data_IF_150231703013
#
_entry.id   IF_150231703013
#
_cell.length_a   1.000
_cell.length_b   1.000
_cell.length_c   1.000
_cell.angle_alpha   90.00
_cell.angle_beta   90.00
_cell.angle_gamma   90.00
#
_symmetry.space_group_name_H-M   'P 1'
#
loop_
_entity.id
_entity.type
_entity.pdbx_description
1 polymer ?
#
# COMPACT_ATOMS: atom_id res chain seq x y z
N UNK A 1 -56.19 4.06 -30.16
CA UNK A 1 -55.82 5.44 -29.80
C UNK A 1 -55.33 5.14 -28.10
N UNK A 2 -54.17 5.06 -28.14
CA UNK A 2 -52.83 4.91 -26.84
C UNK A 2 -53.53 5.72 -26.01
N UNK A 3 -53.87 5.91 -24.84
CA UNK A 3 -54.18 6.09 -23.85
C UNK A 3 -53.02 6.51 -23.17
N UNK A 4 -52.66 7.99 -22.87
CA UNK A 4 -51.03 8.14 -22.04
C UNK A 4 -51.71 8.38 -21.19
N UNK A 5 -50.83 7.99 -20.22
CA UNK A 5 -50.65 8.45 -18.63
C UNK A 5 -49.42 8.91 -17.78
N UNK A 6 -49.81 10.16 -17.26
CA UNK A 6 -48.72 11.05 -16.34
C UNK A 6 -48.31 10.23 -15.06
N UNK A 7 -47.45 9.53 -14.27
CA UNK A 7 -47.44 9.11 -13.10
C UNK A 7 -46.88 10.76 -12.14
N UNK A 8 -47.17 10.80 -10.86
CA UNK A 8 -46.56 11.73 -10.26
C UNK A 8 -45.34 10.64 -9.44
N UNK A 9 -44.01 11.44 -9.75
CA UNK A 9 -42.90 11.05 -8.69
C UNK A 9 -43.06 10.92 -7.27
N UNK A 10 -44.11 11.90 -6.28
CA UNK A 10 -44.00 12.32 -5.58
C UNK A 10 -45.11 11.14 -4.69
N UNK A 11 -46.37 10.64 -5.34
CA UNK A 11 -47.62 10.20 -4.45
C UNK A 11 -47.60 8.89 -5.38
N UNK A 12 -47.00 8.58 -6.25
CA UNK A 12 -47.39 7.52 -7.82
C UNK A 12 -48.76 7.22 -8.34
N UNK A 13 -49.55 8.62 -8.02
CA UNK A 13 -51.05 8.87 -8.77
C UNK A 13 -51.10 8.82 -10.57
N UNK A 14 -51.46 8.14 -10.99
CA UNK A 14 -51.76 8.32 -12.41
C UNK A 14 -52.93 8.89 -12.65
N UNK A 15 -52.78 10.17 -14.20
CA UNK A 15 -53.24 11.15 -14.80
C UNK A 15 -53.38 10.49 -15.93
N UNK A 16 -54.81 10.25 -16.52
CA UNK A 16 -54.97 10.00 -17.66
C UNK A 16 -54.73 11.96 -18.55
N UNK A 17 -53.73 11.78 -20.07
CA UNK A 17 -53.75 12.49 -20.49
C UNK A 17 -54.68 12.68 -22.11
N UNK A 18 -55.73 13.52 -21.63
CA UNK A 18 -56.32 13.81 -22.69
C UNK A 18 -56.32 15.04 -23.66
N UNK A 19 -55.13 15.44 -23.77
CA UNK A 19 -54.76 16.98 -24.05
C UNK A 19 -53.73 17.14 -23.97
N UNK A 20 -52.84 18.50 -23.67
CA UNK A 20 -51.63 18.90 -22.90
C UNK A 20 -51.58 18.02 -21.64
N UNK A 21 -49.65 17.95 -21.72
CA UNK A 21 -49.84 17.12 -20.77
C UNK A 21 -49.25 18.26 -19.35
N UNK A 22 -50.03 17.61 -18.18
CA UNK A 22 -49.71 18.62 -16.78
C UNK A 22 -48.55 18.72 -16.48
N UNK A 23 -47.69 19.76 -16.12
CA UNK A 23 -46.70 19.99 -14.64
C UNK A 23 -46.66 19.02 -13.84
N UNK A 24 -48.25 19.30 -13.06
CA UNK A 24 -47.63 19.33 -11.44
C UNK A 24 -49.09 18.52 -10.91
N UNK A 25 -48.69 17.74 -10.38
CA UNK A 25 -50.05 16.57 -10.06
C UNK A 25 -51.21 17.41 -9.20
N UNK A 26 -52.36 17.46 -9.06
CA UNK A 26 -53.46 18.06 -8.47
C UNK A 26 -53.91 17.65 -7.20
N UNK A 27 -53.51 16.41 -6.63
CA UNK A 27 -53.55 15.79 -5.61
C UNK A 27 -51.97 15.72 -4.09
N UNK A 28 -51.13 16.18 -5.09
CA UNK A 28 -49.87 16.25 -3.75
C UNK A 28 -48.79 17.60 -4.25
N UNK A 29 -49.50 18.17 -5.49
CA UNK A 29 -48.63 19.16 -6.03
C UNK A 29 -47.22 18.77 -6.36
N UNK A 30 -47.01 17.10 -6.42
CA UNK A 30 -45.30 16.96 -6.86
C UNK A 30 -45.64 16.84 -8.76
N UNK A 31 -44.46 16.82 -8.89
CA UNK A 31 -44.05 16.43 -10.54
C UNK A 31 -44.61 15.47 -11.34
N UNK A 32 -45.25 16.15 -11.78
CA UNK A 32 -45.84 14.66 -12.96
C UNK A 32 -44.68 14.29 -13.87
N UNK A 33 -44.61 13.30 -14.20
CA UNK A 33 -43.26 12.80 -15.14
C UNK A 33 -44.07 12.43 -16.38
N UNK A 34 -43.31 12.58 -17.56
CA UNK A 34 -43.51 12.45 -18.89
C UNK A 34 -44.58 11.79 -19.55
N UNK A 35 -45.73 11.74 -20.08
CA UNK A 35 -46.73 10.75 -20.53
C UNK A 35 -45.69 9.79 -21.21
N UNK A 36 -46.47 8.70 -20.48
CA UNK A 36 -46.13 7.18 -21.68
C UNK A 36 -47.52 6.24 -21.38
N UNK A 37 -47.59 5.64 -22.61
CA UNK A 37 -48.39 4.59 -23.00
C UNK A 37 -47.93 3.58 -21.58
N UNK A 38 -49.46 3.29 -21.16
CA UNK A 38 -49.81 2.43 -20.22
C UNK A 38 -49.06 0.93 -20.08
N UNK A 39 -48.81 0.86 -21.31
CA UNK A 39 -48.35 -0.80 -20.80
C UNK A 39 -46.21 -0.40 -21.80
N UNK A 40 -45.61 0.44 -21.38
CA UNK A 40 -44.16 0.94 -21.71
C UNK A 40 -43.57 0.43 -20.87
N UNK A 41 -42.68 -0.63 -21.09
CA UNK A 41 -41.59 -1.12 -19.80
C UNK A 41 -40.62 0.00 -19.26
N UNK A 42 -40.10 0.23 -18.06
CA UNK A 42 -39.58 0.78 -17.06
C UNK A 42 -38.56 1.87 -18.11
N UNK A 43 -38.07 0.71 -18.94
CA UNK A 43 -36.53 1.81 -19.46
C UNK A 43 -37.19 2.51 -20.38
N UNK A 44 -38.22 2.14 -21.37
CA UNK A 44 -38.62 3.81 -22.10
C UNK A 44 -39.34 4.70 -22.15
N UNK A 45 -39.28 4.87 -20.19
CA UNK A 45 -39.81 5.50 -19.69
C UNK A 45 -39.00 6.79 -19.55
N UNK A 46 -39.08 8.09 -20.16
CA UNK A 46 -38.34 8.71 -20.72
C UNK A 46 -37.63 9.54 -19.69
N UNK A 47 -36.62 9.27 -19.00
CA UNK A 47 -35.56 9.76 -18.27
C UNK A 47 -34.60 10.55 -19.04
N UNK A 48 -34.33 11.46 -19.46
CA UNK A 48 -34.08 12.67 -20.09
C UNK A 48 -32.83 13.17 -18.64
N UNK A 49 -31.87 12.58 -18.39
CA UNK A 49 -30.89 12.91 -18.31
C UNK A 49 -29.81 14.14 -19.07
N UNK A 50 -29.94 15.41 -18.42
CA UNK A 50 -29.99 16.63 -18.94
C UNK A 50 -28.63 17.18 -18.18
N UNK A 51 -27.39 17.08 -18.52
CA UNK A 51 -26.22 17.90 -17.40
C UNK A 51 -26.56 19.07 -17.98
N UNK A 52 -26.94 19.94 -17.11
CA UNK A 52 -26.89 21.28 -17.10
C UNK A 52 -25.88 22.21 -16.59
N UNK A 53 -25.18 22.88 -17.34
CA UNK A 53 -23.87 23.63 -16.89
C UNK A 53 -24.84 24.81 -15.59
N UNK A 54 -24.20 24.90 -14.43
CA UNK A 54 -25.03 25.83 -13.57
C UNK A 54 -25.37 27.01 -13.96
N UNK A 55 -25.09 27.58 -14.79
CA UNK A 55 -25.47 29.02 -15.58
C UNK A 55 -26.15 29.56 -16.40
N UNK A 56 -27.18 28.42 -16.52
CA UNK A 56 -28.11 28.13 -17.81
C UNK A 56 -29.55 28.65 -16.91
N UNK A 57 -29.59 29.05 -15.56
CA UNK A 57 -30.76 29.14 -15.32
C UNK A 57 -32.28 30.62 -15.75
N UNK A 58 -31.25 31.34 -16.49
CA UNK A 58 -32.09 32.39 -17.20
C UNK A 58 -31.89 32.73 -18.97
N UNK A 59 -32.60 31.81 -19.18
CA UNK A 59 -32.44 31.90 -20.60
C UNK A 59 -33.82 32.74 -21.52
N UNK A 60 -33.35 33.88 -22.27
CA UNK A 60 -33.84 34.72 -23.30
C UNK A 60 -33.43 33.96 -24.53
N UNK A 61 -34.63 34.17 -25.68
CA UNK A 61 -34.27 33.55 -26.99
C UNK A 61 -32.73 33.94 -27.30
N UNK A 62 -31.94 32.81 -28.06
CA UNK A 62 -30.32 33.10 -28.15
C UNK A 62 -30.68 33.40 -29.53
N UNK A 63 -30.59 34.65 -29.78
CA UNK A 63 -30.14 35.40 -31.12
C UNK A 63 -29.31 34.91 -31.37
N UNK A 64 -29.22 34.43 -32.80
CA UNK A 64 -28.05 33.53 -33.03
C UNK A 64 -26.91 34.50 -33.50
N UNK A 65 -26.23 34.53 -32.47
CA UNK A 65 -24.91 35.27 -32.76
C UNK A 65 -23.65 35.00 -33.46
N UNK A 66 -23.55 35.84 -34.43
CA UNK A 66 -22.41 35.44 -35.40
C UNK A 66 -21.38 34.78 -35.07
N UNK A 67 -20.84 33.45 -34.97
CA UNK A 67 -19.48 32.62 -34.58
C UNK A 67 -18.89 33.82 -34.32
N UNK A 68 -18.48 34.19 -33.32
CA UNK A 68 -17.09 34.78 -33.07
C UNK A 68 -15.83 33.68 -32.86
N UNK A 69 -15.10 34.25 -33.71
CA UNK A 69 -13.82 33.42 -34.10
C UNK A 69 -13.30 33.05 -32.56
N UNK A 70 -12.79 31.67 -32.68
CA UNK A 70 -12.25 31.25 -31.11
C UNK A 70 -11.36 31.83 -30.68
N UNK A 71 -11.66 32.52 -29.18
CA UNK A 71 -10.67 33.12 -28.71
C UNK A 71 -9.38 32.45 -28.81
N UNK A 72 -8.35 33.03 -28.89
CA UNK A 72 -7.14 32.73 -28.72
C UNK A 72 -6.71 31.91 -27.86
N UNK A 73 -5.81 30.90 -27.91
CA UNK A 73 -5.78 30.07 -26.68
C UNK A 73 -4.96 30.95 -25.42
N UNK A 74 -5.77 31.04 -24.44
CA UNK A 74 -4.94 32.12 -23.29
C UNK A 74 -3.58 31.78 -22.56
N UNK A 75 -2.57 33.07 -23.82
CA UNK A 75 -1.15 33.02 -23.79
C UNK A 75 -0.99 33.81 -22.42
N UNK A 76 -0.42 32.85 -21.31
CA UNK A 76 -0.40 32.99 -20.55
C UNK A 76 1.75 33.66 -20.20
N UNK A 77 1.84 34.78 -20.01
CA UNK A 77 3.22 35.53 -20.19
C UNK A 77 4.44 34.68 -18.51
N UNK A 78 3.64 34.07 -17.67
CA UNK A 78 4.07 32.86 -16.98
C UNK A 78 3.52 31.86 -16.91
N UNK A 79 4.18 31.33 -16.71
CA UNK A 79 3.80 29.30 -15.72
C UNK A 79 2.77 29.66 -14.90
N UNK A 80 1.08 29.21 -15.38
CA UNK A 80 -0.14 29.46 -14.65
C UNK A 80 -0.09 28.55 -13.33
N UNK A 81 0.18 29.26 -11.50
CA UNK A 81 0.17 29.02 -10.55
C UNK A 81 -1.10 28.33 -9.79
N UNK A 82 -1.83 27.86 -10.15
CA UNK A 82 -3.56 27.93 -9.88
C UNK A 82 -3.51 26.35 -10.02
N UNK A 83 -2.82 25.49 -10.57
CA UNK A 83 -2.72 24.17 -10.45
C UNK A 83 -2.58 23.89 -9.02
N UNK A 84 -3.31 22.17 -8.72
CA UNK A 84 -2.90 21.67 -7.13
C UNK A 84 -1.38 21.76 -7.39
N UNK A 85 -1.06 22.19 -6.74
CA UNK A 85 0.69 22.59 -6.31
C UNK A 85 0.85 20.89 -5.13
N UNK A 86 1.53 20.08 -5.62
CA UNK A 86 2.22 19.15 -4.67
C UNK A 86 3.06 19.67 -4.48
N UNK A 87 3.39 20.63 -3.31
CA UNK A 87 4.63 20.82 -3.00
C UNK A 87 5.27 20.27 -1.91
N UNK A 88 6.28 19.55 -2.85
CA UNK A 88 7.02 18.89 -2.01
C UNK A 88 7.77 19.26 -0.38
N UNK A 89 7.15 18.13 0.44
CA UNK A 89 6.92 18.87 1.51
C UNK A 89 8.02 19.40 1.95
N UNK A 90 8.20 21.13 3.21
CA UNK A 90 9.68 21.97 3.00
C UNK A 90 10.14 20.76 4.01
N UNK A 91 11.40 20.88 2.99
CA UNK A 91 12.52 20.10 3.59
C UNK A 91 12.79 20.56 5.48
N UNK A 92 12.69 19.81 5.88
CA UNK A 92 12.37 19.64 7.48
C UNK A 92 13.86 20.32 7.84
N UNK A 93 13.59 21.63 8.37
CA UNK A 93 14.48 22.22 8.92
C UNK A 93 15.81 21.29 9.59
N UNK A 94 16.65 21.01 9.41
CA UNK A 94 18.48 20.37 9.52
C UNK A 94 18.12 20.59 11.17
N UNK A 95 17.28 19.59 11.93
CA UNK A 95 16.84 19.70 13.08
C UNK A 95 18.24 18.53 13.87
N UNK A 96 19.07 19.25 14.82
CA UNK A 96 20.43 18.65 15.13
C UNK A 96 20.26 17.13 15.19
N UNK A 97 20.53 16.34 14.43
CA UNK A 97 20.68 15.05 14.10
C UNK A 97 20.74 13.79 15.92
N UNK A 98 19.83 13.51 16.53
CA UNK A 98 19.49 13.00 17.42
C UNK A 98 20.17 11.68 17.60
N UNK A 99 21.08 11.45 18.32
CA UNK A 99 21.69 10.05 18.57
C UNK A 99 20.83 8.85 18.61
N UNK A 100 19.58 9.01 18.68
CA UNK A 100 19.02 7.75 18.22
C UNK A 100 18.15 7.57 17.27
N UNK A 101 18.71 8.92 16.24
CA UNK A 101 18.62 8.93 14.31
C UNK A 101 19.87 8.16 14.14
N UNK A 102 20.57 8.65 14.60
CA UNK A 102 22.08 7.49 14.47
C UNK A 102 22.37 6.11 14.35
N UNK A 103 21.55 5.80 15.63
CA UNK A 103 21.86 4.38 15.68
C UNK A 103 20.43 3.77 14.97
N UNK A 104 19.35 4.32 14.61
CA UNK A 104 18.32 3.82 14.12
C UNK A 104 18.78 3.84 12.22
N UNK A 105 19.65 4.43 11.67
CA UNK A 105 20.38 4.34 10.69
C UNK A 105 21.71 3.29 10.33
N UNK A 106 21.74 2.63 11.53
CA UNK A 106 22.67 1.55 11.44
C UNK A 106 21.64 0.28 11.83
N UNK A 107 20.63 0.28 11.90
CA UNK A 107 19.78 -1.29 12.39
C UNK A 107 20.00 -2.56 11.47
N UNK A 108 19.62 -1.82 10.41
CA UNK A 108 19.41 -3.16 9.32
C UNK A 108 21.18 -3.75 9.18
N UNK A 109 22.40 -3.05 9.21
CA UNK A 109 23.40 -3.37 8.80
C UNK A 109 23.92 -4.36 9.93
N UNK A 110 23.55 -3.79 11.21
CA UNK A 110 24.20 -4.49 12.57
C UNK A 110 22.76 -5.46 12.34
N UNK A 111 21.55 -5.77 12.03
CA UNK A 111 20.85 -6.61 12.56
C UNK A 111 21.61 -8.16 10.94
N UNK A 112 22.03 -7.49 10.26
CA UNK A 112 22.35 -8.55 8.84
C UNK A 112 23.96 -9.27 9.53
N UNK A 113 24.60 -8.59 9.94
CA UNK A 113 25.63 -9.25 10.32
C UNK A 113 25.84 -10.25 11.88
N UNK A 114 24.76 -9.63 12.97
CA UNK A 114 24.20 -10.33 13.77
C UNK A 114 23.58 -12.00 13.34
N UNK A 115 22.85 -11.32 12.19
CA UNK A 115 22.41 -13.25 11.74
C UNK A 115 23.14 -14.02 11.59
N UNK A 116 24.28 -13.50 10.30
CA UNK A 116 25.76 -13.72 10.19
C UNK A 116 26.32 -14.67 11.33
N UNK A 117 26.61 -13.79 12.22
CA UNK A 117 27.28 -14.12 13.75
C UNK A 117 26.59 -15.52 14.14
N UNK A 118 25.24 -15.52 14.50
CA UNK A 118 24.58 -16.25 15.49
C UNK A 118 24.53 -18.09 14.35
N UNK A 119 24.25 -17.29 12.48
CA UNK A 119 24.53 -18.92 11.86
C UNK A 119 26.08 -19.16 11.69
N UNK A 120 26.73 -18.92 11.93
CA UNK A 120 28.54 -18.88 12.44
C UNK A 120 28.36 -19.41 13.41
N UNK A 121 27.68 -19.05 14.77
CA UNK A 121 27.93 -19.93 15.57
C UNK A 121 27.37 -21.06 15.98
N UNK A 122 26.15 -21.16 15.13
CA UNK A 122 25.34 -22.16 14.58
C UNK A 122 26.21 -23.53 14.09
N UNK A 123 27.13 -22.78 13.14
CA UNK A 123 27.77 -24.01 12.03
C UNK A 123 29.11 -24.28 12.59
N UNK A 124 29.59 -23.32 13.84
CA UNK A 124 30.37 -23.88 14.73
C UNK A 124 30.18 -25.13 15.58
N UNK A 125 29.17 -25.09 16.29
CA UNK A 125 28.71 -25.72 17.25
C UNK A 125 28.42 -27.11 16.37
N UNK A 126 28.19 -27.16 15.07
CA UNK A 126 27.75 -28.25 14.56
C UNK A 126 28.90 -28.96 13.62
N UNK A 127 30.26 -28.35 13.77
CA UNK A 127 31.85 -28.79 13.62
C UNK A 127 32.03 -29.33 14.80
N UNK A 128 31.77 -28.62 15.64
CA UNK A 128 32.22 -29.25 17.25
C UNK A 128 31.71 -30.75 17.38
N UNK A 129 29.92 -30.40 17.05
CA UNK A 129 29.52 -32.15 17.38
C UNK A 129 30.16 -33.33 16.35
N UNK A 130 30.36 -32.95 15.01
CA UNK A 130 31.14 -33.78 14.08
C UNK A 130 32.27 -34.44 14.50
N UNK A 131 32.85 -33.43 15.19
CA UNK A 131 34.70 -33.73 15.42
C UNK A 131 34.23 -34.58 16.81
N UNK A 132 33.23 -34.57 18.09
CA UNK A 132 33.32 -34.62 18.97
C UNK A 132 32.91 -36.37 18.20
N UNK A 133 32.01 -36.60 17.28
CA UNK A 133 31.88 -37.90 16.98
C UNK A 133 32.85 -38.31 15.77
N UNK A 134 33.54 -37.72 15.06
CA UNK A 134 34.78 -38.60 15.19
C UNK A 134 35.93 -38.99 16.74
N UNK A 135 36.16 -38.07 17.54
CA UNK A 135 37.00 -38.51 18.37
C UNK A 135 36.39 -39.50 18.85
N UNK A 136 35.37 -40.22 18.84
CA UNK A 136 34.77 -41.39 19.60
C UNK A 136 35.93 -42.42 19.12
N UNK A 137 36.11 -42.22 17.67
CA UNK A 137 36.68 -43.89 17.07
C UNK A 137 38.04 -43.10 16.78
N UNK A 138 38.66 -42.16 16.72
CA UNK A 138 39.83 -41.55 16.37
C UNK A 138 40.31 -40.54 17.51
N UNK A 139 41.57 -40.90 17.59
CA UNK A 139 42.66 -39.08 18.00
C UNK A 139 42.51 -38.57 17.14
N UNK A 140 42.25 -37.25 18.03
CA UNK A 140 42.05 -36.02 16.62
C UNK A 140 43.48 -34.87 17.07
N UNK A 141 43.88 -34.82 16.30
CA UNK A 141 45.11 -33.57 16.54
C UNK A 141 44.78 -32.23 17.26
N UNK A 142 45.72 -32.15 18.53
CA UNK A 142 45.34 -31.13 19.03
C UNK A 142 44.41 -29.61 18.85
N UNK A 143 45.53 -29.20 17.56
CA UNK A 143 45.79 -28.38 17.17
C UNK A 143 44.09 -27.77 16.23
N UNK A 144 43.64 -28.43 16.12
CA UNK A 144 42.20 -29.53 15.13
C UNK A 144 40.84 -28.81 16.24
N UNK A 145 41.46 -29.59 17.65
CA UNK A 145 40.71 -29.47 18.68
C UNK A 145 40.42 -27.88 18.84
N UNK A 146 41.74 -27.30 19.41
CA UNK A 146 42.32 -26.03 19.67
C UNK A 146 41.32 -25.01 18.62
N UNK A 147 41.24 -25.19 17.16
CA UNK A 147 40.53 -24.60 16.47
C UNK A 147 39.05 -24.54 16.52
N UNK A 148 38.69 -25.67 16.72
CA UNK A 148 37.13 -25.67 17.47
C UNK A 148 36.52 -24.95 18.10
N UNK A 149 37.06 -24.97 19.05
CA UNK A 149 36.96 -24.08 20.56
C UNK A 149 37.13 -22.98 20.08
N UNK A 150 38.14 -21.97 19.57
CA UNK A 150 38.21 -20.86 18.85
C UNK A 150 36.98 -20.46 18.05
N UNK A 151 36.82 -21.31 17.23
CA UNK A 151 35.81 -20.92 16.11
C UNK A 151 34.32 -20.65 17.24
N UNK A 152 34.08 -21.45 17.91
CA UNK A 152 32.95 -21.28 18.79
C UNK A 152 33.00 -20.31 19.75
N UNK A 153 33.68 -20.27 20.45
CA UNK A 153 33.54 -19.55 21.32
C UNK A 153 34.07 -18.07 20.57
N UNK A 154 34.79 -17.58 19.36
CA UNK A 154 34.89 -16.20 18.85
C UNK A 154 33.34 -16.05 18.51
N UNK A 155 32.85 -16.84 17.56
CA UNK A 155 31.36 -16.93 16.90
C UNK A 155 30.59 -16.48 18.16
N UNK A 156 30.52 -17.12 18.64
CA UNK A 156 29.62 -17.18 20.24
C UNK A 156 29.82 -15.14 20.46
N UNK A 157 30.40 -14.91 21.38
CA UNK A 157 31.16 -13.79 22.17
C UNK A 157 31.23 -12.76 20.80
N UNK A 158 31.03 -12.80 19.54
CA UNK A 158 30.62 -11.77 18.65
C UNK A 158 29.07 -11.65 18.20
N UNK A 159 28.52 -13.02 18.09
CA UNK A 159 27.28 -12.75 17.96
C UNK A 159 26.86 -12.22 19.45
N UNK A 160 27.08 -12.08 20.23
CA UNK A 160 26.20 -11.47 21.55
C UNK A 160 26.91 -9.97 21.83
N UNK A 161 27.89 -9.48 21.18
CA UNK A 161 28.50 -8.54 20.96
C UNK A 161 27.60 -7.80 20.07
N UNK A 162 27.50 -8.23 18.91
CA UNK A 162 26.24 -7.43 17.95
C UNK A 162 24.60 -7.53 17.92
N UNK A 163 24.60 -8.71 18.73
CA UNK A 163 23.18 -8.77 19.43
C UNK A 163 22.84 -7.80 20.42
N UNK A 164 24.10 -7.14 21.65
CA UNK A 164 23.34 -6.16 21.99
C UNK A 164 23.64 -4.59 21.05
N UNK A 165 24.59 -4.42 20.40
CA UNK A 165 24.69 -3.57 19.90
C UNK A 165 23.24 -3.26 18.52
N UNK A 166 22.76 -4.06 18.17
CA UNK A 166 21.39 -4.48 17.53
C UNK A 166 20.55 -4.05 18.43
N UNK A 167 20.33 -4.87 19.57
CA UNK A 167 19.50 -4.20 20.76
C UNK A 167 19.50 -2.55 20.73
N UNK A 168 20.61 -2.02 20.94
CA UNK A 168 20.71 -0.29 21.52
C UNK A 168 20.15 0.06 20.08
N UNK A 169 20.48 -0.02 18.94
CA UNK A 169 19.89 0.12 17.64
C UNK A 169 18.68 -0.05 17.19
N UNK A 170 18.02 -1.16 17.96
CA UNK A 170 16.73 -1.44 16.99
C UNK A 170 15.52 -0.30 18.49
N UNK A 171 16.48 -0.32 19.99
CA UNK A 171 15.83 0.89 20.95
C UNK A 171 15.84 2.05 20.33
N UNK A 172 16.52 2.63 19.62
CA UNK A 172 17.05 3.67 19.05
C UNK A 172 15.84 4.36 18.04
N UNK A 173 15.60 3.13 17.14
CA UNK A 173 14.60 3.00 16.00
C UNK A 173 13.84 3.13 16.53
N UNK A 174 13.25 2.45 17.44
CA UNK A 174 11.68 2.40 18.21
C UNK A 174 10.94 3.96 18.50
N UNK A 175 12.11 4.50 19.64
CA UNK A 175 11.96 5.92 19.85
C UNK A 175 11.71 6.58 18.52
N UNK A 176 12.07 6.38 17.83
CA UNK A 176 12.25 7.23 16.52
C UNK A 176 11.07 7.06 15.60
N UNK A 177 10.70 6.11 15.37
CA UNK A 177 9.52 5.70 14.96
C UNK A 177 8.44 5.74 15.07
N UNK A 178 8.32 5.58 16.68
CA UNK A 178 6.93 6.26 17.80
C UNK A 178 6.56 7.30 17.81
N UNK A 179 7.71 8.35 17.84
CA UNK A 179 7.87 9.90 17.54
C UNK A 179 7.53 10.65 16.24
N UNK A 180 7.52 9.48 14.79
CA UNK A 180 7.17 9.79 13.56
C UNK A 180 5.68 9.35 13.45
N UNK A 181 5.57 8.61 14.28
CA UNK A 181 3.95 8.13 13.43
C UNK A 181 2.94 8.92 14.53
N UNK A 182 3.17 9.12 16.13
CA UNK A 182 2.25 9.72 16.81
C UNK A 182 2.49 11.43 16.28
N UNK A 183 3.40 11.91 16.23
CA UNK A 183 3.37 13.42 15.20
C UNK A 183 2.77 13.28 14.17
N UNK A 184 2.35 12.55 13.27
CA UNK A 184 1.84 12.35 11.95
C UNK A 184 0.48 12.37 12.49
N UNK A 185 0.02 11.81 13.48
CA UNK A 185 -1.43 11.79 14.46
C UNK A 185 -1.75 12.80 15.38
N UNK A 186 -0.59 14.05 14.92
CA UNK A 186 -0.91 15.69 15.75
C UNK A 186 -1.08 15.28 17.14
N UNK A 187 -0.38 14.06 17.90
CA UNK A 187 0.07 13.36 19.25
C UNK A 187 1.32 13.58 19.43
N UNK A 188 1.57 13.77 20.84
CA UNK A 188 2.78 12.88 21.47
C UNK A 188 2.99 12.23 21.60
N UNK A 189 3.83 10.88 21.84
CA UNK A 189 3.90 9.87 22.30
C UNK A 189 3.91 9.43 23.82
N UNK A 190 2.79 8.80 23.96
CA UNK A 190 2.01 8.65 25.59
C UNK A 190 3.25 7.72 26.15
N UNK A 191 3.98 7.09 25.76
CA UNK A 191 5.17 6.43 26.62
C UNK A 191 6.23 7.17 26.47
N UNK A 192 7.10 7.41 27.74
CA UNK A 192 8.34 8.07 28.16
C UNK A 192 9.42 7.05 27.48
N UNK A 193 10.40 7.93 27.37
CA UNK A 193 11.70 6.83 26.75
C UNK A 193 12.18 6.11 27.91
N UNK A 194 11.99 6.70 29.23
CA UNK A 194 12.51 5.29 30.29
C UNK A 194 11.54 3.84 29.97
N UNK A 195 10.51 4.49 30.07
CA UNK A 195 9.42 3.32 30.44
C UNK A 195 10.16 2.48 28.81
N UNK A 196 10.02 2.54 27.59
CA UNK A 196 10.73 2.46 26.47
C UNK A 196 12.01 1.64 26.21
N UNK A 197 13.01 2.22 27.46
CA UNK A 197 14.29 1.43 27.49
C UNK A 197 14.21 0.68 28.90
N UNK A 198 13.27 0.46 30.09
CA UNK A 198 13.13 -0.68 31.16
C UNK A 198 12.59 -1.96 30.03
N UNK A 199 11.56 -1.39 29.73
CA UNK A 199 10.53 -2.52 29.01
C UNK A 199 11.07 -3.02 27.77
N UNK A 200 12.33 -2.66 27.55
CA UNK A 200 13.22 -3.57 26.67
C UNK A 200 14.60 -4.40 27.14
N UNK A 201 15.23 -3.80 28.17
CA UNK A 201 16.09 -4.37 29.24
C UNK A 201 15.88 -5.30 30.02
N UNK A 202 14.72 -4.83 30.86
CA UNK A 202 14.68 -5.75 32.01
C UNK A 202 14.41 -7.25 31.34
N UNK A 203 15.18 -8.47 31.92
CA UNK A 203 14.64 -9.83 31.71
C UNK A 203 13.34 -9.86 31.68
N UNK A 204 12.57 -10.82 30.81
CA UNK A 204 11.12 -11.55 31.14
C UNK A 204 9.74 -10.62 30.84
N UNK A 205 10.12 -9.35 31.15
CA UNK A 205 9.91 -7.72 30.81
C UNK A 205 9.53 -7.41 29.58
N UNK A 206 11.05 -7.54 29.15
CA UNK A 206 11.24 -7.15 27.44
C UNK A 206 10.60 -8.57 26.70
N UNK A 207 9.95 -9.46 27.00
CA UNK A 207 8.98 -10.90 26.31
C UNK A 207 7.99 -10.22 26.12
N UNK A 208 7.48 -9.21 26.69
CA UNK A 208 5.83 -8.31 26.58
C UNK A 208 5.68 -7.28 25.99
N UNK A 209 6.71 -6.58 26.60
CA UNK A 209 6.83 -4.79 25.93
C UNK A 209 7.34 -4.49 24.88
N UNK A 210 8.05 -4.87 24.11
CA UNK A 210 8.45 -4.89 22.94
C UNK A 210 7.06 -5.07 21.94
N UNK A 211 6.60 -5.88 21.90
CA UNK A 211 5.60 -6.45 21.53
C UNK A 211 4.04 -5.24 21.38
N UNK A 212 3.58 -5.09 23.09
CA UNK A 212 2.83 -4.06 22.48
C UNK A 212 3.07 -2.84 22.34
N UNK A 213 4.47 -1.95 22.48
CA UNK A 213 5.12 -1.23 21.72
C UNK A 213 4.88 -1.17 20.49
N UNK A 214 5.39 -1.98 19.51
CA UNK A 214 4.92 -2.55 18.44
C UNK A 214 3.61 -2.36 17.72
N UNK A 215 2.52 -3.19 18.67
CA UNK A 215 1.61 -3.14 18.14
C UNK A 215 0.34 -1.66 18.30
N UNK A 216 0.89 -0.70 19.29
CA UNK A 216 0.64 -0.03 19.41
C UNK A 216 0.90 1.39 18.16
N UNK A 217 2.08 0.71 17.21
CA UNK A 217 2.23 1.64 16.40
C UNK A 217 1.44 1.03 15.11
N UNK A 218 1.24 -0.09 14.97
CA UNK A 218 0.53 -1.12 13.94
C UNK A 218 -0.83 -0.54 13.85
N UNK A 219 -1.81 -0.42 15.09
CA UNK A 219 -2.94 0.51 15.59
C UNK A 219 -3.22 1.80 14.61
N UNK A 220 -2.01 2.58 15.66
CA UNK A 220 -2.23 4.01 14.70
C UNK A 220 -1.90 4.31 13.33
N UNK A 221 -1.25 2.91 12.62
CA UNK A 221 -1.08 3.28 10.96
C UNK A 221 -2.46 2.32 10.74
N UNK A 222 -2.95 1.91 11.39
CA UNK A 222 -4.46 1.20 10.81
C UNK A 222 -3.95 0.36 9.76
N UNK A 223 -2.87 -1.03 9.85
CA UNK A 223 -2.17 -1.86 9.10
C UNK A 223 -2.90 -3.12 9.00
N UNK A 224 -3.88 -3.77 9.12
CA UNK A 224 -3.61 -5.32 9.44
C UNK A 224 -2.34 -6.37 9.37
N UNK A 225 -1.94 -6.18 7.76
CA UNK A 225 -0.29 -7.07 7.80
C UNK A 225 0.47 -6.23 8.68
N UNK A 226 0.86 -5.34 9.24
CA UNK A 226 1.78 -4.72 10.44
C UNK A 226 1.15 -5.74 11.60
N UNK A 227 0.31 -5.98 12.11
CA UNK A 227 -0.53 -6.49 12.87
C UNK A 227 0.26 -8.14 13.00
N UNK A 228 -0.19 -8.46 12.05
CA UNK A 228 0.26 -9.81 11.81
C UNK A 228 1.48 -10.28 11.84
N UNK A 229 2.51 -9.42 11.01
CA UNK A 229 3.70 -9.58 11.03
C UNK A 229 4.72 -9.51 13.22
N UNK A 230 3.65 -8.52 13.39
CA UNK A 230 3.84 -8.53 14.72
C UNK A 230 3.82 -9.83 15.64
N UNK A 231 2.50 -10.14 15.64
CA UNK A 231 2.26 -11.62 16.14
C UNK A 231 3.18 -12.34 15.50
N UNK A 232 3.65 -12.98 14.56
CA UNK A 232 4.57 -14.05 14.14
C UNK A 232 5.94 -13.65 14.42
N UNK A 233 6.32 -12.34 14.53
CA UNK A 233 7.69 -12.18 15.08
C UNK A 233 7.78 -12.37 16.73
N UNK A 234 6.75 -11.77 17.37
CA UNK A 234 6.83 -11.98 19.02
C UNK A 234 6.26 -13.27 19.51
N UNK A 235 5.79 -14.25 18.86
CA UNK A 235 5.85 -15.57 18.80
C UNK A 235 7.24 -16.00 18.81
N UNK A 236 8.01 -16.02 18.10
CA UNK A 236 9.56 -16.52 17.59
C UNK A 236 10.45 -15.80 18.76
N UNK A 237 9.70 -14.42 18.61
CA UNK A 237 10.68 -13.99 20.07
C UNK A 237 10.93 -14.55 21.52
N UNK A 238 9.77 -15.06 21.94
CA UNK A 238 9.31 -15.50 22.96
C UNK A 238 9.91 -17.30 23.16
N UNK A 239 9.45 -18.01 21.95
CA UNK A 239 10.14 -19.19 21.63
C UNK A 239 11.28 -18.98 21.58
N UNK A 240 12.50 -18.36 21.12
CA UNK A 240 13.40 -17.96 20.89
C UNK A 240 14.22 -17.75 22.37
N UNK A 241 13.24 -16.52 23.25
CA UNK A 241 13.47 -16.42 24.68
C UNK A 241 13.62 -17.89 25.65
N UNK A 242 12.68 -18.80 25.27
CA UNK A 242 12.17 -20.36 26.15
C UNK A 242 13.75 -20.75 25.44
N UNK A 243 14.31 -21.24 24.50
CA UNK A 243 15.17 -21.88 23.97
C UNK A 243 16.52 -21.37 24.59
N UNK A 244 16.50 -20.13 24.63
CA UNK A 244 17.88 -19.46 25.46
C UNK A 244 17.82 -20.13 26.73
N UNK A 245 16.80 -19.71 27.80
CA UNK A 245 16.07 -20.27 28.96
C UNK A 245 16.80 -21.27 29.01
N UNK A 246 16.08 -22.58 28.12
CA UNK A 246 16.66 -24.44 28.29
C UNK A 246 17.88 -24.31 27.82
N UNK A 247 18.84 -23.61 27.41
CA UNK A 247 20.18 -23.93 26.92
C UNK A 247 21.21 -23.58 28.44
N UNK A 248 20.53 -22.42 29.08
CA UNK A 248 21.22 -22.64 30.25
C UNK A 248 20.72 -23.27 31.04
N UNK A 249 19.76 -23.37 31.50
CA UNK A 249 19.37 -24.47 32.68
C UNK A 249 20.15 -26.18 31.92
N UNK A 250 20.76 -26.46 30.58
CA UNK A 250 20.66 -27.43 30.17
C UNK A 250 22.07 -27.66 30.80
N UNK A 251 22.81 -26.29 31.04
CA UNK A 251 24.19 -26.67 31.34
C UNK A 251 24.79 -27.26 32.79
N UNK A 252 23.52 -27.28 33.60
CA UNK A 252 23.66 -28.01 34.88
C UNK A 252 23.72 -29.57 34.81
N UNK A 253 23.49 -30.37 33.61
CA UNK A 253 23.10 -31.75 33.75
C UNK A 253 24.81 -32.38 33.43
N UNK A 254 24.26 -33.54 34.48
CA UNK A 254 26.28 -33.99 35.10
C UNK A 254 26.17 -35.48 33.72
N UNK A 255 25.11 -35.88 33.25
CA UNK A 255 25.36 -37.22 32.49
C UNK A 255 26.59 -36.68 30.84
N UNK A 256 27.35 -38.32 30.64
CA UNK A 256 27.96 -37.57 29.50
C UNK A 256 26.82 -37.39 27.78
N UNK A 257 26.10 -38.75 28.13
CA UNK A 257 24.91 -38.06 26.41
C UNK A 257 24.43 -37.14 26.61
N UNK A 258 23.89 -36.39 27.76
CA UNK A 258 23.02 -34.92 27.92
C UNK A 258 24.37 -34.18 27.40
N UNK A 259 25.77 -34.04 27.70
CA UNK A 259 26.71 -33.05 27.42
C UNK A 259 27.02 -32.90 25.96
N UNK A 260 26.56 -34.15 25.08
CA UNK A 260 26.85 -33.95 23.71
C UNK A 260 25.43 -33.67 23.22
N UNK A 261 24.53 -34.04 23.85
CA UNK A 261 22.96 -33.44 23.60
C UNK A 261 22.55 -32.15 23.35
N UNK A 262 23.34 -31.72 24.56
CA UNK A 262 23.51 -30.01 24.65
C UNK A 262 24.44 -29.34 23.83
N UNK A 263 25.39 -30.39 22.89
CA UNK A 263 26.05 -29.23 21.70
C UNK A 263 25.06 -29.13 20.86
N UNK A 264 24.09 -30.09 20.66
CA UNK A 264 23.52 -30.24 19.43
C UNK A 264 22.33 -29.04 19.60
N UNK A 265 22.01 -28.89 21.00
CA UNK A 265 20.55 -27.97 21.39
C UNK A 265 21.43 -26.48 21.34
N UNK A 266 22.44 -26.69 21.77
CA UNK A 266 22.78 -24.63 21.18
C UNK A 266 23.50 -24.71 20.03
N UNK A 267 23.44 -25.38 19.29
CA UNK A 267 23.57 -25.13 17.52
C UNK A 267 21.74 -24.92 17.35
N UNK A 268 21.45 -25.87 17.52
CA UNK A 268 19.87 -25.44 17.24
C UNK A 268 19.09 -23.64 17.85
N UNK A 269 19.73 -23.65 19.25
CA UNK A 269 19.23 -22.47 19.67
C UNK A 269 20.04 -21.38 19.20
N UNK A 270 21.13 -21.20 18.54
CA UNK A 270 21.89 -20.23 17.75
C UNK A 270 21.21 -20.21 16.32
N UNK A 271 20.99 -21.55 15.68
CA UNK A 271 19.74 -21.59 14.30
C UNK A 271 18.70 -20.62 14.31
N UNK A 272 17.85 -20.78 15.48
CA UNK A 272 16.85 -20.35 16.10
C UNK A 272 16.96 -18.64 16.32
N UNK A 273 18.02 -18.67 16.86
CA UNK A 273 18.41 -16.94 17.35
C UNK A 273 18.54 -16.15 15.66
N UNK A 274 19.33 -16.80 15.06
CA UNK A 274 19.16 -16.27 13.29
C UNK A 274 17.94 -15.93 12.96
N UNK A 275 17.17 -17.05 13.14
CA UNK A 275 15.76 -17.12 12.24
C UNK A 275 15.16 -15.90 13.10
N UNK A 276 15.23 -15.70 14.39
CA UNK A 276 14.43 -14.49 14.76
C UNK A 276 14.87 -13.16 14.55
N UNK A 277 16.62 -12.57 14.59
CA UNK A 277 16.93 -11.55 13.53
C UNK A 277 16.70 -11.61 12.38
N UNK A 278 16.88 -12.66 11.43
CA UNK A 278 16.16 -12.17 9.86
C UNK A 278 14.86 -11.78 9.99
N UNK A 279 14.03 -12.83 11.22
CA UNK A 279 12.30 -12.24 11.14
C UNK A 279 12.15 -10.53 11.59
N UNK A 280 12.97 -10.34 13.04
CA UNK A 280 13.29 -9.11 13.40
C UNK A 280 12.78 -7.73 12.09
N UNK A 281 14.28 -8.40 11.52
CA UNK A 281 15.05 -7.69 10.15
C UNK A 281 13.47 -7.61 9.02
N UNK A 282 13.25 -9.09 8.88
CA UNK A 282 12.03 -8.71 8.08
C UNK A 282 10.46 -7.61 8.03
N UNK A 283 10.07 -7.93 9.51
CA UNK A 283 9.11 -7.01 10.29
C UNK A 283 9.74 -5.57 10.37
N UNK A 284 10.65 -5.16 10.74
CA UNK A 284 11.43 -3.93 10.42
C UNK A 284 11.23 -3.39 8.61
N UNK A 285 11.58 -3.79 7.93
CA UNK A 285 11.58 -3.59 6.67
C UNK A 285 9.88 -3.47 5.97
N UNK A 286 9.03 -4.63 6.69
CA UNK A 286 7.51 -4.19 6.24
C UNK A 286 6.91 -3.05 6.99
N UNK A 287 7.45 -3.07 8.37
CA UNK A 287 7.05 -1.60 9.31
C UNK A 287 7.54 -0.56 7.82
N UNK A 288 8.74 -0.35 7.40
CA UNK A 288 9.30 0.68 6.57
C UNK A 288 8.69 0.92 5.19
N UNK A 289 7.56 -0.15 4.87
CA UNK A 289 6.81 -0.21 3.69
C UNK A 289 8.23 -0.82 2.68
N UNK A 290 9.33 -1.29 3.09
CA UNK A 290 10.38 -2.09 2.14
C UNK A 290 9.91 -4.04 2.25
N UNK A 291 10.36 -4.50 1.19
CA UNK A 291 10.37 -6.17 1.02
C UNK A 291 11.72 -6.36 1.79
N UNK A 292 11.30 -7.83 1.63
CA UNK A 292 12.94 -8.45 2.32
C UNK A 292 14.37 -8.36 1.35
N UNK A 293 14.19 -7.77 0.30
CA UNK A 293 15.48 -7.33 -0.63
C UNK A 293 15.65 -6.01 -0.55
N UNK A 294 14.80 -5.39 0.77
CA UNK A 294 15.14 -3.66 1.13
C UNK A 294 14.35 -2.72 -0.05
N UNK A 295 13.69 -3.20 -1.61
CA UNK A 295 12.91 -2.39 -2.13
C UNK A 295 11.91 -1.86 -1.73
N UNK A 296 11.77 -0.23 -1.84
CA UNK A 296 10.61 0.53 -1.42
C UNK A 296 9.29 -0.44 -1.96
N UNK A 297 8.79 -0.82 -1.78
CA UNK A 297 7.07 -1.02 -1.63
C UNK A 297 6.30 -0.37 -2.35
N UNK A 298 6.29 -0.03 -3.28
CA UNK A 298 5.60 1.24 -4.64
C UNK A 298 4.25 0.67 -3.95
N UNK A 299 3.32 1.54 -3.22
CA UNK A 299 1.93 1.60 -2.59
C UNK A 299 1.08 1.44 -4.41
N UNK A 300 0.62 0.14 -5.11
CA UNK A 300 0.48 0.22 -6.28
C UNK A 300 -1.27 0.81 -6.28
N UNK A 301 -0.62 1.97 -6.48
CA UNK A 301 -1.98 3.21 -6.79
C UNK A 301 -2.88 2.45 -7.63
N UNK A 302 -3.61 1.72 -7.85
CA UNK A 302 -5.05 1.54 -8.71
C UNK A 302 -6.07 2.77 -8.87
N UNK A 303 -5.53 3.28 -10.31
CA UNK A 303 -5.81 4.35 -10.72
C UNK A 303 -6.93 3.72 -11.82
N UNK A 304 -7.94 3.96 -12.10
CA UNK A 304 -9.32 3.74 -12.80
C UNK A 304 -8.61 3.85 -13.99
N UNK A 305 -7.77 3.01 -14.86
CA UNK A 305 -7.74 2.75 -16.67
C UNK A 305 -8.51 3.70 -16.94
N UNK A 306 -8.59 4.99 -17.33
CA UNK A 306 -9.50 5.05 -18.67
C UNK A 306 -8.68 4.96 -20.18
N UNK A 307 -9.83 4.10 -20.49
CA UNK A 307 -8.58 3.58 -21.90
C UNK A 307 -8.59 5.04 -22.64
N UNK A 308 -7.45 4.56 -23.31
CA UNK A 308 -6.62 6.31 -24.02
C UNK A 308 -8.22 6.97 -25.13
N UNK A 309 -8.19 7.92 -24.90
CA UNK A 309 -9.23 8.26 -25.81
C UNK A 309 -8.99 8.00 -27.06
N UNK A 310 -10.38 7.11 -27.37
CA UNK A 310 -10.24 6.92 -28.78
C UNK A 310 -11.03 8.28 -29.43
N UNK A 311 -10.30 8.93 -30.21
CA UNK A 311 -11.21 10.01 -30.61
C UNK A 311 -12.13 9.33 -31.79
N UNK A 312 -13.28 9.27 -31.76
CA UNK A 312 -15.05 9.02 -32.51
C UNK A 312 -14.73 10.35 -33.49
N UNK A 313 -14.38 11.62 -33.55
CA UNK A 313 -14.25 12.52 -34.20
C UNK A 313 -13.13 12.62 -34.94
N UNK A 314 -12.94 12.46 -36.29
CA UNK A 314 -11.15 12.43 -37.16
C UNK A 314 -11.43 13.77 -37.20
N UNK A 315 -9.96 14.24 -36.56
CA UNK A 315 -9.49 15.86 -36.52
C UNK A 315 -9.94 16.54 -37.80
N UNK A 316 -10.53 18.01 -37.86
CA UNK A 316 -11.30 18.33 -38.97
C UNK A 316 -9.70 19.39 -39.67
N UNK A 317 -9.44 18.73 -40.73
CA UNK A 317 -8.21 18.92 -41.35
C UNK A 317 -8.75 19.76 -42.29
N UNK A 318 -8.24 21.19 -41.87
CA UNK A 318 -8.35 22.38 -43.03
C UNK A 318 -8.35 22.28 -44.60
N UNK A 319 -9.71 22.27 -45.19
CA UNK A 319 -9.44 22.26 -46.69
C UNK A 319 -7.99 23.09 -47.09
N UNK A 320 -7.26 22.45 -47.53
CA UNK A 320 -6.20 23.05 -48.51
C UNK A 320 -7.35 23.78 -49.76
N UNK A 321 -6.55 25.45 -49.71
CA UNK A 321 -7.63 25.91 -50.79
C UNK A 321 -6.58 25.72 -52.05
N UNK A 322 -6.91 24.87 -52.55
CA UNK A 322 -7.04 24.64 -54.22
C UNK A 322 -7.59 23.65 -54.57
N UNK A 323 -9.03 24.11 -54.55
CA UNK A 323 -10.41 23.10 -55.90
C UNK A 323 -10.69 24.81 -56.68
N UNK A 324 -10.78 24.71 -57.77
CA UNK A 324 -10.94 25.77 -58.64
C UNK A 324 -12.46 26.67 -58.71
N UNK A 325 -12.97 27.54 -58.96
CA UNK A 325 -14.58 27.82 -58.77
C UNK A 325 -15.05 26.90 -59.75
N UNK A 326 -15.80 26.03 -59.75
CA UNK A 326 -17.29 25.89 -60.28
C UNK A 326 -18.06 26.90 -59.78
N UNK A 327 -18.30 28.13 -61.13
CA UNK A 327 -19.12 28.86 -60.89
C UNK A 327 -20.99 27.73 -61.50
N UNK A 328 -20.91 28.13 -60.54
CA UNK A 328 -22.82 27.49 -59.67
C UNK A 328 -23.67 28.59 -60.55
N UNK A 329 -23.89 28.71 -61.99
CA UNK A 329 -25.03 29.26 -62.55
C UNK A 329 -25.47 27.78 -63.26
N UNK A 330 -26.38 27.70 -62.79
CA UNK A 330 -27.55 26.49 -63.11
C UNK A 330 -26.82 24.98 -62.96
N UNK A 331 -27.33 24.43 -61.76
CA UNK A 331 -27.69 22.90 -60.87
C UNK A 331 -28.17 23.00 -59.81
N UNK A 332 -30.26 22.33 -60.23
CA UNK A 332 -31.03 21.81 -59.50
C UNK A 332 -30.49 21.00 -58.21
N UNK A 333 -31.41 21.74 -56.69
CA UNK A 333 -30.99 20.46 -55.56
C UNK A 333 -31.69 19.41 -56.08
N UNK A 334 -30.77 18.42 -55.70
CA UNK A 334 -31.17 16.80 -55.86
C UNK A 334 -30.83 16.16 -54.30
N UNK A 335 -32.15 16.15 -53.75
CA UNK A 335 -31.49 15.56 -52.30
C UNK A 335 -31.62 13.93 -52.64
N UNK A 336 -30.18 13.60 -52.03
CA UNK A 336 -30.44 11.52 -52.07
C UNK A 336 -29.91 11.42 -50.59
N UNK A 337 -30.86 10.45 -49.96
CA UNK A 337 -30.83 9.60 -49.16
C UNK A 337 -30.05 8.44 -49.27
N UNK A 338 -28.98 8.56 -48.29
CA UNK A 338 -28.54 6.99 -48.10
C UNK A 338 -28.22 6.84 -46.58
N UNK A 339 -28.77 6.29 -45.67
CA UNK A 339 -28.76 6.06 -44.11
C UNK A 339 -28.29 4.24 -44.31
N UNK A 340 -27.23 3.84 -44.99
CA UNK A 340 -26.51 2.79 -44.79
C UNK A 340 -26.29 2.47 -43.48
N UNK A 341 -26.92 1.63 -43.05
CA UNK A 341 -27.05 0.90 -41.28
C UNK A 341 -26.06 0.13 -41.43
N UNK A 342 -24.61 0.10 -41.06
CA UNK A 342 -23.45 -0.99 -40.92
C UNK A 342 -23.79 -1.47 -39.90
N UNK A 343 -24.07 -2.36 -40.28
CA UNK A 343 -23.75 -3.64 -38.70
C UNK A 343 -22.34 -3.49 -38.05
N UNK A 344 -22.59 -3.57 -37.02
CA UNK A 344 -21.19 -3.67 -36.23
C UNK A 344 -21.19 -5.15 -35.73
N UNK A 345 -20.08 -5.91 -36.03
CA UNK A 345 -19.69 -7.24 -35.38
C UNK A 345 -18.69 -7.40 -34.44
N UNK A 346 -19.61 -7.68 -33.45
CA UNK A 346 -18.96 -7.81 -31.87
C UNK A 346 -18.26 -8.78 -32.37
N UNK A 347 -16.51 -9.02 -32.22
CA UNK A 347 -15.76 -10.37 -32.29
C UNK A 347 -15.15 -10.19 -30.42
N UNK A 348 -16.25 -11.02 -29.59
CA UNK A 348 -15.43 -11.21 -28.34
C UNK A 348 -13.60 -12.08 -28.73
N UNK A 349 -12.95 -11.68 -28.42
CA UNK A 349 -11.60 -12.27 -27.82
C UNK A 349 -11.55 -12.82 -26.55
N UNK A 350 -11.42 -14.26 -25.98
CA UNK A 350 -11.87 -14.88 -25.26
C UNK A 350 -10.05 -14.82 -24.81
N UNK A 351 -9.90 -14.21 -22.99
CA UNK A 351 -8.53 -14.14 -22.79
C UNK A 351 -7.86 -15.94 -22.36
N UNK A 352 -7.01 -16.59 -22.60
CA UNK A 352 -6.04 -17.42 -22.19
C UNK A 352 -5.38 -17.29 -21.25
#
# INVERSE_FOLDING_TARGET
MSTMLQPCARCGARWAVHGTPMHWCPRCHGVLLSPGPLDAPAERRNYRWVARRPDQRNGRPVVTAARKPAAPTPRYTQIPRWGLRDEPGAAADATPRRRTAVLAGRVTPLLLVTAGMFALAAVGELVRYVVLLVNRTRLIDPWALRFSDWLVTGSSLLALAFALASGVALLGWLVETRRAVFAKAGRSDPRSAPALVLGCLIPVVNLVWPGVFLTEIATERGDPRALRAIRIWWCAWVFGGLMAAAALLWRTADSLQVKADGVLFTALTDAVAAAVTVLTLWMLRLLDGRDLFGRLRLARRWVVAVDPPVPVIEPVHPARAEAPSRDAADAEITEDRDADSGAVQHEEVMAK
#
